data_IF_465971974229
#
_entry.id   IF_465971974229
#
_cell.length_a   1.000
_cell.length_b   1.000
_cell.length_c   1.000
_cell.angle_alpha   90.00
_cell.angle_beta   90.00
_cell.angle_gamma   90.00
#
_symmetry.space_group_name_H-M   'P 1'
#
loop_
_entity.id
_entity.type
_entity.pdbx_description
1 polymer ?
#
# COMPACT_ATOMS: atom_id res chain seq x y z
N UNK A 1 -13.58 -61.02 -68.31
CA UNK A 1 -13.04 -59.33 -67.79
C UNK A 1 -13.44 -59.17 -66.80
N UNK A 2 -12.49 -59.22 -66.02
CA UNK A 2 -13.02 -58.93 -64.21
C UNK A 2 -12.18 -57.28 -63.95
N UNK A 3 -12.95 -56.05 -63.75
CA UNK A 3 -12.70 -54.72 -63.49
C UNK A 3 -12.24 -54.79 -62.02
N UNK A 4 -11.37 -54.38 -61.75
CA UNK A 4 -10.24 -54.06 -60.74
C UNK A 4 -11.00 -52.45 -60.23
N UNK A 5 -11.80 -52.33 -58.64
CA UNK A 5 -12.14 -51.02 -58.66
C UNK A 5 -11.54 -50.36 -57.65
N UNK A 6 -10.27 -49.72 -58.14
CA UNK A 6 -9.85 -48.95 -57.02
C UNK A 6 -10.13 -48.16 -55.87
N UNK A 7 -10.30 -48.29 -54.58
CA UNK A 7 -10.60 -47.35 -53.49
C UNK A 7 -9.18 -46.57 -52.98
N UNK A 8 -9.65 -45.83 -53.50
CA UNK A 8 -8.16 -43.99 -52.92
C UNK A 8 -8.89 -43.64 -51.52
N UNK A 9 -8.45 -44.00 -50.73
CA UNK A 9 -8.69 -43.39 -49.14
C UNK A 9 -7.81 -42.70 -49.02
N UNK A 10 -8.31 -41.29 -49.17
CA UNK A 10 -8.22 -40.02 -48.66
C UNK A 10 -7.78 -40.15 -47.08
N UNK A 11 -6.60 -39.60 -46.50
CA UNK A 11 -6.33 -39.03 -45.01
C UNK A 11 -5.54 -37.96 -44.98
N UNK A 12 -7.36 -37.19 -44.50
CA UNK A 12 -7.34 -36.08 -43.82
C UNK A 12 -6.50 -35.97 -42.47
N UNK A 13 -5.43 -35.57 -43.00
CA UNK A 13 -4.54 -35.05 -41.37
C UNK A 13 -5.28 -33.83 -40.93
N UNK A 14 -5.69 -33.85 -39.63
CA UNK A 14 -6.32 -33.00 -38.99
C UNK A 14 -5.16 -32.37 -38.24
N UNK A 15 -4.78 -30.84 -38.23
CA UNK A 15 -3.72 -30.31 -38.41
C UNK A 15 -4.13 -29.77 -36.64
N UNK A 16 -4.41 -30.61 -35.46
CA UNK A 16 -4.87 -29.92 -34.40
C UNK A 16 -4.09 -28.23 -33.76
N UNK A 17 -4.81 -27.20 -33.90
CA UNK A 17 -4.30 -25.66 -33.08
C UNK A 17 -4.01 -26.38 -31.86
N UNK A 18 -2.73 -26.52 -31.49
CA UNK A 18 -2.18 -26.60 -30.34
C UNK A 18 -2.73 -25.30 -29.75
N UNK A 19 -3.21 -25.14 -28.69
CA UNK A 19 -4.06 -24.05 -28.01
C UNK A 19 -2.76 -23.76 -26.91
N UNK A 20 -2.14 -22.08 -27.03
CA UNK A 20 -1.37 -21.95 -26.02
C UNK A 20 -1.77 -22.48 -24.64
N UNK A 21 -0.96 -23.31 -24.09
CA UNK A 21 -1.49 -23.45 -22.74
C UNK A 21 -0.61 -21.82 -21.93
N UNK A 22 -0.89 -20.96 -21.56
CA UNK A 22 -0.35 -19.90 -21.03
C UNK A 22 0.49 -19.99 -20.01
N UNK A 23 1.56 -20.13 -19.60
CA UNK A 23 2.40 -20.83 -18.83
C UNK A 23 2.44 -20.63 -17.30
N UNK A 24 1.75 -20.96 -16.38
CA UNK A 24 1.44 -20.69 -15.27
C UNK A 24 2.94 -20.37 -14.69
N UNK A 25 2.80 -19.16 -14.07
CA UNK A 25 4.08 -18.86 -13.53
C UNK A 25 4.56 -19.73 -12.66
N UNK A 26 6.35 -19.82 -12.60
CA UNK A 26 6.62 -20.75 -11.60
C UNK A 26 6.23 -20.57 -9.88
N UNK A 27 6.51 -21.68 -9.26
CA UNK A 27 6.28 -21.43 -8.14
C UNK A 27 7.39 -20.77 -7.69
N UNK A 28 7.62 -19.20 -6.57
CA UNK A 28 8.53 -18.46 -5.91
C UNK A 28 9.11 -19.39 -5.18
N UNK A 29 10.12 -19.43 -4.91
CA UNK A 29 11.53 -19.95 -4.05
C UNK A 29 10.75 -20.20 -2.33
N UNK A 30 11.45 -21.15 -1.39
CA UNK A 30 10.77 -20.55 -0.26
C UNK A 30 11.76 -19.26 -0.10
N UNK A 31 12.85 -18.95 -0.08
CA UNK A 31 13.45 -17.51 0.02
C UNK A 31 12.64 -16.40 -0.41
N UNK A 32 12.32 -16.48 -1.61
CA UNK A 32 11.92 -14.94 -2.48
C UNK A 32 9.85 -15.32 -1.42
N UNK A 33 9.79 -16.25 -1.28
CA UNK A 33 8.08 -16.18 -0.19
C UNK A 33 8.89 -15.71 0.71
N UNK A 34 10.06 -15.77 1.93
CA UNK A 34 10.44 -15.69 3.28
C UNK A 34 10.80 -13.99 2.89
N UNK A 35 11.23 -13.68 1.81
CA UNK A 35 11.16 -12.18 1.98
C UNK A 35 10.46 -11.26 1.75
N UNK A 36 9.07 -11.54 1.02
CA UNK A 36 8.09 -11.45 0.57
C UNK A 36 7.09 -11.07 2.04
N UNK A 37 6.87 -12.16 2.51
CA UNK A 37 6.58 -12.05 4.40
C UNK A 37 7.40 -10.93 5.33
N UNK A 38 9.02 -10.89 5.31
CA UNK A 38 9.69 -9.43 5.83
C UNK A 38 9.68 -8.54 5.44
N UNK A 39 9.78 -8.32 3.96
CA UNK A 39 9.14 -6.91 3.57
C UNK A 39 8.03 -6.40 3.83
N UNK A 40 6.87 -6.64 3.93
CA UNK A 40 5.27 -6.59 4.37
C UNK A 40 5.77 -6.32 5.97
N UNK A 41 6.01 -6.90 6.94
CA UNK A 41 6.09 -7.34 8.05
C UNK A 41 7.11 -5.54 8.22
N UNK A 42 7.80 -5.40 7.51
CA UNK A 42 8.69 -4.20 7.65
C UNK A 42 7.21 -2.63 6.99
N UNK A 43 7.04 -3.23 6.36
CA UNK A 43 5.89 -2.06 5.57
C UNK A 43 5.27 -2.16 6.11
N UNK A 44 4.55 -2.74 7.42
CA UNK A 44 3.43 -3.16 8.38
C UNK A 44 3.67 -2.18 9.18
N UNK A 45 5.67 -2.31 9.73
CA UNK A 45 6.15 -1.42 11.11
C UNK A 45 6.16 0.17 10.57
N UNK A 46 6.52 0.12 9.46
CA UNK A 46 6.28 1.76 8.78
C UNK A 46 5.11 2.22 9.69
N UNK A 47 3.94 1.78 8.65
CA UNK A 47 2.54 2.50 8.65
C UNK A 47 2.20 2.47 10.27
N UNK A 48 2.64 1.31 11.02
CA UNK A 48 2.11 1.54 12.86
C UNK A 48 3.04 2.62 13.47
N UNK A 49 4.14 2.65 12.78
CA UNK A 49 5.15 3.59 13.54
C UNK A 49 4.46 4.76 12.92
N UNK A 50 3.61 5.22 12.20
CA UNK A 50 3.28 6.75 11.74
C UNK A 50 2.20 7.25 12.52
N UNK A 51 1.21 6.32 13.36
CA UNK A 51 0.64 6.34 14.58
C UNK A 51 1.11 6.70 15.47
N UNK A 52 2.07 5.92 16.00
CA UNK A 52 3.22 5.90 17.49
C UNK A 52 3.70 7.02 17.30
N UNK A 53 4.43 7.75 16.17
CA UNK A 53 5.08 9.11 16.65
C UNK A 53 4.16 10.37 16.11
N UNK A 54 2.94 9.90 15.86
CA UNK A 54 1.96 11.60 16.26
C UNK A 54 1.40 11.40 17.13
N UNK A 55 1.14 10.55 17.68
CA UNK A 55 0.51 9.83 19.15
C UNK A 55 1.60 10.59 20.15
N UNK A 56 2.67 10.33 20.20
CA UNK A 56 3.50 10.69 20.93
C UNK A 56 3.90 11.93 20.97
N UNK A 57 3.90 13.04 19.72
CA UNK A 57 4.03 14.35 18.77
C UNK A 57 5.15 13.99 18.40
N UNK A 58 6.50 12.63 18.48
CA UNK A 58 7.72 12.88 17.77
C UNK A 58 7.59 13.01 16.46
N UNK A 59 7.40 14.20 15.99
CA UNK A 59 7.92 15.02 14.67
C UNK A 59 9.42 14.94 14.21
N UNK A 60 9.77 14.35 14.69
CA UNK A 60 11.04 13.84 13.92
C UNK A 60 11.15 12.78 13.47
N UNK A 61 10.93 11.27 14.32
CA UNK A 61 10.80 10.34 14.03
C UNK A 61 9.51 10.12 12.79
N UNK A 62 8.50 10.87 12.91
CA UNK A 62 7.54 10.87 11.92
C UNK A 62 8.30 11.02 10.86
N UNK A 63 9.12 11.78 10.35
CA UNK A 63 9.77 12.77 9.38
C UNK A 63 10.39 11.61 8.46
N UNK A 64 11.50 11.11 9.51
CA UNK A 64 11.83 9.96 9.10
C UNK A 64 11.56 8.70 8.41
N UNK A 65 10.48 8.26 8.80
CA UNK A 65 9.84 7.62 7.86
C UNK A 65 9.54 7.71 6.83
N UNK A 66 9.50 8.76 6.26
CA UNK A 66 9.65 9.59 4.47
C UNK A 66 10.78 9.33 3.66
N UNK A 67 11.28 8.89 2.68
CA UNK A 67 11.78 8.85 2.11
C UNK A 67 12.47 10.40 1.86
N UNK A 68 13.90 10.59 1.19
CA UNK A 68 14.43 12.07 0.86
C UNK A 68 13.53 12.57 0.43
N UNK A 69 12.85 12.40 -1.25
CA UNK A 69 11.64 12.73 -2.14
C UNK A 69 10.41 12.45 -1.41
N UNK A 70 10.34 11.93 -0.32
CA UNK A 70 8.96 11.24 0.14
C UNK A 70 8.04 12.84 0.19
N UNK A 71 6.75 12.42 -0.13
CA UNK A 71 5.55 13.06 0.23
C UNK A 71 4.51 12.95 1.04
N UNK A 72 3.90 13.70 1.76
CA UNK A 72 3.11 13.78 2.68
C UNK A 72 1.64 14.18 2.23
N UNK A 73 0.50 13.95 1.95
CA UNK A 73 -0.74 14.98 1.70
C UNK A 73 -1.67 14.40 2.52
N UNK A 74 -2.21 15.72 2.87
CA UNK A 74 -3.92 15.47 3.55
C UNK A 74 -4.42 16.59 3.17
N UNK A 75 -5.65 16.36 2.93
CA UNK A 75 -6.86 17.19 1.80
C UNK A 75 -6.11 18.29 0.94
N UNK A 76 -6.24 19.47 1.47
CA UNK A 76 -5.02 20.63 1.04
C UNK A 76 -4.08 20.73 1.19
N UNK A 77 -3.37 20.20 1.94
CA UNK A 77 -2.19 20.43 2.74
C UNK A 77 -0.88 19.36 2.31
N UNK A 78 -0.16 19.71 2.08
CA UNK A 78 1.36 18.62 1.26
C UNK A 78 2.46 19.26 1.29
N UNK A 79 3.34 18.55 2.18
CA UNK A 79 4.73 18.82 1.98
C UNK A 79 6.36 17.19 1.23
N UNK A 80 6.81 17.87 0.72
CA UNK A 80 8.00 16.92 0.05
C UNK A 80 9.11 16.77 0.61
N UNK A 81 9.50 15.80 1.42
CA UNK A 81 10.81 15.99 2.40
C UNK A 81 10.39 15.98 3.78
N UNK A 82 11.86 15.21 3.71
CA UNK A 82 11.42 14.96 5.88
C UNK A 82 11.33 16.43 6.75
N UNK A 83 12.61 17.20 6.43
CA UNK A 83 12.17 18.40 6.74
C UNK A 83 10.95 19.11 6.93
N UNK A 84 10.57 19.61 5.60
CA UNK A 84 9.37 20.03 5.06
C UNK A 84 8.21 19.37 5.63
N UNK A 85 7.92 18.20 5.84
CA UNK A 85 6.75 17.33 6.66
C UNK A 85 6.51 17.66 8.54
N UNK A 86 8.00 17.60 8.74
CA UNK A 86 8.30 18.04 9.99
C UNK A 86 7.14 19.06 10.29
N UNK A 87 8.15 20.32 9.79
CA UNK A 87 7.79 21.98 9.59
C UNK A 87 5.99 21.92 9.77
N UNK A 88 5.71 21.19 8.13
CA UNK A 88 3.84 20.95 8.39
C UNK A 88 2.91 20.87 9.19
N UNK A 89 3.79 19.58 9.91
CA UNK A 89 3.16 18.98 11.45
C UNK A 89 3.47 19.60 12.53
N UNK A 90 4.36 20.13 12.81
CA UNK A 90 4.17 20.90 13.90
C UNK A 90 3.64 22.51 13.55
N UNK A 91 3.67 22.77 12.03
CA UNK A 91 2.72 23.44 12.09
C UNK A 91 0.91 23.61 12.29
N UNK A 92 0.15 22.24 11.89
CA UNK A 92 -0.76 21.58 11.86
C UNK A 92 -1.21 21.85 13.59
N UNK A 93 -0.28 20.58 14.25
CA UNK A 93 -0.94 20.16 15.31
C UNK A 93 -0.59 21.25 16.90
N UNK A 94 0.42 22.41 16.32
CA UNK A 94 0.27 23.37 17.27
C UNK A 94 -1.20 24.70 17.14
N UNK A 95 -1.49 24.74 16.29
CA UNK A 95 -2.68 25.40 15.86
C UNK A 95 -4.00 24.78 16.57
N UNK A 96 -3.84 23.20 16.61
CA UNK A 96 -5.08 22.54 16.56
C UNK A 96 -5.34 21.94 18.69
N UNK A 97 -4.60 22.86 19.15
CA UNK A 97 -4.36 22.78 20.64
C UNK A 97 -4.29 21.20 21.22
N UNK A 98 -3.01 20.48 21.18
CA UNK A 98 -2.08 19.39 21.24
C UNK A 98 -3.39 18.72 22.26
N UNK A 99 -3.76 17.79 22.05
CA UNK A 99 -4.48 16.88 23.04
C UNK A 99 -3.00 16.11 23.61
N UNK A 100 -3.98 16.17 24.96
CA UNK A 100 -3.04 15.76 26.17
C UNK A 100 -2.63 14.64 26.40
N UNK A 101 -1.34 14.40 26.08
CA UNK A 101 -0.78 12.57 26.17
C UNK A 101 -1.62 12.03 26.73
N UNK A 102 -1.75 10.82 25.89
CA UNK A 102 -3.03 9.59 26.37
C UNK A 102 -4.29 9.86 26.42
N UNK A 103 -4.64 10.91 25.48
CA UNK A 103 -6.15 11.08 25.19
C UNK A 103 -6.31 10.98 23.60
N UNK A 104 -5.32 10.85 22.74
CA UNK A 104 -5.77 10.75 21.56
C UNK A 104 -5.03 9.86 20.79
N UNK A 105 -5.30 9.17 20.13
CA UNK A 105 -4.25 7.47 19.07
C UNK A 105 -4.82 7.47 17.98
N UNK A 106 -3.94 6.86 17.17
CA UNK A 106 -4.64 6.66 15.84
C UNK A 106 -4.63 4.90 15.90
N UNK A 107 -5.51 4.38 15.15
CA UNK A 107 -5.73 2.66 14.82
C UNK A 107 -5.70 2.63 13.34
N UNK A 108 -5.22 1.58 12.85
CA UNK A 108 -5.43 1.16 11.39
C UNK A 108 -5.67 -0.39 11.37
N UNK A 109 -6.51 -0.62 10.00
CA UNK A 109 -7.36 -1.94 9.74
C UNK A 109 -7.64 -1.81 8.28
N UNK A 110 -7.71 -3.24 8.14
CA UNK A 110 -7.82 -3.83 6.39
C UNK A 110 -6.93 -3.03 5.74
N UNK A 111 -5.96 -3.40 6.23
CA UNK A 111 -4.90 -3.28 5.15
C UNK A 111 -4.24 -4.26 4.02
N UNK A 112 -3.78 -3.62 2.64
CA UNK A 112 -3.62 -4.41 1.96
C UNK A 112 -2.19 -3.82 1.16
N UNK A 113 -1.39 -4.83 1.12
CA UNK A 113 0.11 -4.56 0.67
C UNK A 113 0.55 -4.97 0.08
N UNK A 114 1.09 -4.64 -1.72
CA UNK A 114 1.59 -5.34 -2.50
C UNK A 114 3.07 -4.90 -2.49
N UNK A 115 4.16 -5.50 -2.54
CA UNK A 115 5.50 -5.72 -3.04
C UNK A 115 5.68 -6.14 -4.29
N UNK A 116 6.84 -5.10 -4.94
CA UNK A 116 7.10 -5.40 -6.34
C UNK A 116 8.70 -4.52 -6.43
N UNK A 117 9.43 -5.50 -6.06
CA UNK A 117 11.19 -5.26 -5.48
C UNK A 117 11.18 -4.57 -4.72
N UNK A 118 11.85 -3.28 -4.91
CA UNK A 118 12.24 -2.48 -4.41
C UNK A 118 10.89 -1.16 -3.75
N UNK A 119 9.92 -1.38 -4.53
CA UNK A 119 8.42 -0.29 -4.17
C UNK A 119 7.73 -1.31 -4.26
N UNK A 120 6.14 -0.55 -2.96
CA UNK A 120 5.50 -1.15 -2.66
C UNK A 120 4.11 -0.36 -2.52
N UNK A 121 2.60 -0.63 -2.73
CA UNK A 121 2.04 -0.11 -2.32
C UNK A 121 1.08 -0.60 -1.27
N UNK A 122 0.77 0.05 -0.46
CA UNK A 122 -0.93 -0.18 0.24
C UNK A 122 -1.96 0.41 0.53
N UNK A 123 -3.16 0.30 0.83
CA UNK A 123 -4.00 0.49 1.04
C UNK A 123 -4.76 -0.05 2.25
N UNK A 124 -4.86 1.37 3.17
CA UNK A 124 -5.52 1.19 4.61
C UNK A 124 -6.90 1.94 5.17
N UNK A 125 -7.79 1.88 6.04
CA UNK A 125 -8.39 2.21 6.68
C UNK A 125 -7.68 2.93 8.40
N UNK A 126 -8.05 3.97 8.71
CA UNK A 126 -7.57 4.43 9.86
C UNK A 126 -8.56 5.61 10.51
N UNK A 127 -8.52 5.02 11.95
CA UNK A 127 -9.30 6.27 12.48
C UNK A 127 -8.33 7.02 13.68
N UNK A 128 -8.59 7.98 13.70
CA UNK A 128 -7.99 9.08 14.99
C UNK A 128 -9.34 9.18 15.96
N UNK A 129 -8.87 9.21 17.66
CA UNK A 129 -9.73 8.72 18.83
C UNK A 129 -9.05 9.65 19.47
N UNK A 130 -10.05 10.50 20.20
CA UNK A 130 -9.97 11.46 21.26
C UNK A 130 -10.71 11.13 22.39
N UNK A 131 -10.25 11.21 23.46
CA UNK A 131 -10.57 10.61 25.19
C UNK A 131 -10.80 12.01 25.38
N UNK A 132 -12.68 12.33 25.22
CA UNK A 132 -13.20 13.48 26.38
C UNK A 132 -13.05 13.85 27.41
N UNK A 133 -13.11 14.47 28.05
CA UNK A 133 -13.43 15.43 29.65
C UNK A 133 -14.28 13.73 30.36
N UNK A 134 -15.22 13.63 29.70
CA UNK A 134 -16.04 12.52 29.99
C UNK A 134 -15.50 11.23 30.19
N UNK A 135 -14.14 10.72 29.52
CA UNK A 135 -13.45 9.87 29.32
C UNK A 135 -13.89 8.87 28.26
N UNK A 136 -15.28 9.62 27.81
CA UNK A 136 -15.75 8.51 26.24
C UNK A 136 -14.98 8.68 25.38
N UNK A 137 -14.90 7.67 24.84
CA UNK A 137 -13.98 7.46 23.64
C UNK A 137 -14.76 8.41 21.97
N UNK A 138 -14.18 9.23 21.66
CA UNK A 138 -15.00 9.83 20.52
C UNK A 138 -14.39 9.72 19.15
N UNK A 139 -14.56 9.27 18.09
CA UNK A 139 -14.36 9.44 16.83
C UNK A 139 -14.03 10.61 15.96
N UNK A 140 -12.58 11.11 16.18
CA UNK A 140 -12.48 12.64 15.55
C UNK A 140 -12.48 12.69 13.91
N UNK A 141 -12.27 11.57 13.43
CA UNK A 141 -11.63 11.38 11.93
C UNK A 141 -11.71 9.74 11.42
N UNK A 142 -12.39 9.52 10.35
CA UNK A 142 -11.82 8.47 9.67
C UNK A 142 -11.59 8.45 8.42
N UNK A 143 -10.16 8.11 8.20
CA UNK A 143 -9.60 8.37 7.00
C UNK A 143 -9.21 6.96 6.07
N UNK A 144 -8.89 6.92 4.84
CA UNK A 144 -8.37 6.03 3.87
C UNK A 144 -6.62 6.87 3.64
N UNK A 145 -6.14 5.87 3.81
CA UNK A 145 -4.63 5.78 3.32
C UNK A 145 -4.23 5.24 2.32
N UNK A 146 -3.68 6.06 1.11
CA UNK A 146 -3.07 5.51 -0.09
C UNK A 146 -1.53 6.01 0.25
N UNK A 147 -0.59 4.38 -0.13
CA UNK A 147 0.14 4.90 0.68
C UNK A 147 1.34 3.68 -0.83
N UNK A 148 2.55 4.58 -1.18
CA UNK A 148 3.73 4.09 -1.71
C UNK A 148 4.80 4.09 -0.96
N UNK A 149 5.55 3.11 -0.98
CA UNK A 149 6.63 2.39 -0.24
C UNK A 149 7.87 2.62 -1.44
N UNK A 150 8.81 3.05 -0.45
CA UNK A 150 10.76 2.87 -1.39
C UNK A 150 11.42 2.21 -0.37
N UNK A 151 12.25 1.31 -0.65
CA UNK A 151 13.54 0.49 -0.27
C UNK A 151 14.51 1.45 -0.35
N UNK A 152 14.78 2.58 0.34
CA UNK A 152 15.93 3.61 0.60
C UNK A 152 16.75 3.27 1.61
N UNK A 153 18.22 3.02 0.92
CA UNK A 153 19.34 2.64 2.18
C UNK A 153 19.10 0.84 2.93
N UNK A 154 18.47 0.00 2.50
CA UNK A 154 17.70 -1.00 2.92
C UNK A 154 16.86 -1.28 3.68
N UNK A 155 16.41 0.02 3.98
CA UNK A 155 14.85 0.24 5.09
C UNK A 155 13.39 1.00 3.78
N UNK A 156 12.80 0.48 4.08
CA UNK A 156 10.96 0.54 3.92
C UNK A 156 10.57 2.28 4.60
N UNK A 157 10.57 2.98 3.60
CA UNK A 157 9.97 4.19 3.57
C UNK A 157 8.75 4.49 2.69
N UNK A 158 7.80 5.88 3.47
CA UNK A 158 7.02 6.14 2.53
C UNK A 158 7.69 6.90 1.44
N UNK A 159 7.43 6.40 0.63
CA UNK A 159 8.01 7.56 -1.15
C UNK A 159 6.54 8.50 -1.03
N UNK A 160 5.13 8.02 -0.68
CA UNK A 160 4.08 9.27 -1.15
C UNK A 160 3.03 8.47 0.31
N UNK A 161 2.69 9.11 1.06
CA UNK A 161 0.96 8.88 1.97
C UNK A 161 0.42 10.24 1.70
N UNK A 162 -1.26 9.91 1.39
CA UNK A 162 -1.53 10.49 0.96
C UNK A 162 -3.26 9.77 1.81
N UNK A 163 -3.56 10.85 2.66
CA UNK A 163 -4.97 10.98 3.17
C UNK A 163 -6.08 11.54 2.38
N UNK A 164 -7.16 10.50 2.43
CA UNK A 164 -8.36 11.02 1.92
C UNK A 164 -9.68 10.03 1.86
N UNK A 165 -10.92 10.71 0.98
CA UNK A 165 -11.74 9.94 1.31
C UNK A 165 -11.61 8.85 -0.35
N UNK A 166 -11.47 9.38 -1.47
CA UNK A 166 -10.89 8.93 -2.53
C UNK A 166 -9.96 8.07 -3.25
N UNK A 167 -9.76 6.74 -2.89
CA UNK A 167 -8.59 6.28 -3.96
C UNK A 167 -8.88 6.67 -5.43
N UNK A 168 -7.71 6.81 -5.76
CA UNK A 168 -7.94 7.01 -7.61
C UNK A 168 -8.19 5.63 -8.28
N UNK A 169 -9.21 5.31 -8.26
CA UNK A 169 -9.93 4.37 -9.38
C UNK A 169 -9.07 4.00 -10.37
N UNK A 170 -8.55 2.88 -10.14
CA UNK A 170 -7.70 2.39 -11.42
C UNK A 170 -8.45 2.77 -12.72
N UNK A 171 -7.84 3.12 -13.61
CA UNK A 171 -8.29 3.51 -15.09
C UNK A 171 -8.48 2.15 -15.74
N UNK A 172 -10.20 1.70 -15.49
CA UNK A 172 -10.00 0.66 -16.49
C UNK A 172 -11.88 -0.29 -15.94
N UNK A 173 -12.32 0.13 -14.76
CA UNK A 173 -14.00 -0.03 -14.13
C UNK A 173 -14.92 0.46 -14.69
N UNK A 174 -15.06 0.79 -15.66
CA UNK A 174 -16.64 1.13 -15.86
C UNK A 174 -17.86 -0.11 -15.64
N UNK A 175 -18.52 0.12 -14.72
CA UNK A 175 -20.01 -0.68 -14.32
C UNK A 175 -20.31 -0.30 -15.85
#
# INVERSE_FOLDING_TARGET
MRTFLAVVVTVSVFSGLAAGQGSRPAPKSAEARLQAIEDKDAIHAVMMNYGRTLDARDFAGFAELFARDGEYVAGASSAKGPAAIRELLEGLLKKNAAPLPGRDFHLFFNETIEVNGNEATALSKGGFFVRGADRQLQTSALVNYHDQFVREDGKWKFKRRQLGETAPQPAGEAR
#
